data_IF_871254586753
#
_entry.id   IF_871254586753
#
_cell.length_a   1.000
_cell.length_b   1.000
_cell.length_c   1.000
_cell.angle_alpha   90.00
_cell.angle_beta   90.00
_cell.angle_gamma   90.00
#
_symmetry.space_group_name_H-M   'P 1'
#
loop_
_entity.id
_entity.type
_entity.pdbx_description
1 polymer ?
#
# COMPACT_ATOMS: atom_id res chain seq x y z
N UNK A 1 15.73 -2.64 -30.79
CA UNK A 1 15.75 -4.37 -31.21
C UNK A 1 16.21 -4.74 -30.42
N UNK A 2 16.94 -4.56 -30.04
CA UNK A 2 18.35 -4.84 -28.55
C UNK A 2 17.77 -4.32 -27.17
N UNK A 3 16.96 -2.98 -27.05
CA UNK A 3 16.57 -2.60 -26.00
C UNK A 3 15.37 -3.31 -25.64
N UNK A 4 15.06 -3.99 -26.74
CA UNK A 4 13.53 -4.53 -25.97
C UNK A 4 13.32 -6.48 -25.89
N UNK A 5 14.52 -6.51 -25.92
CA UNK A 5 15.31 -8.29 -26.22
C UNK A 5 15.98 -7.68 -24.35
N UNK A 6 16.83 -7.19 -24.28
CA UNK A 6 17.29 -6.69 -22.76
C UNK A 6 16.17 -6.04 -22.05
N UNK A 7 14.94 -5.63 -22.28
CA UNK A 7 13.71 -5.96 -21.18
C UNK A 7 13.25 -6.46 -20.58
N UNK A 8 12.95 -7.93 -21.95
CA UNK A 8 12.21 -8.91 -21.81
C UNK A 8 12.90 -9.69 -20.84
N UNK A 9 14.53 -9.93 -21.03
CA UNK A 9 15.34 -10.65 -19.73
C UNK A 9 15.61 -10.22 -18.54
N UNK A 10 15.13 -8.79 -18.32
CA UNK A 10 15.36 -8.09 -16.97
C UNK A 10 13.87 -8.57 -16.20
N UNK A 11 12.77 -8.20 -17.40
CA UNK A 11 11.16 -8.30 -16.39
C UNK A 11 11.06 -10.17 -16.30
N UNK A 12 11.90 -11.17 -16.95
CA UNK A 12 11.60 -12.23 -16.90
C UNK A 12 12.57 -12.76 -15.21
N UNK A 13 13.57 -12.30 -15.06
CA UNK A 13 14.05 -12.01 -13.68
C UNK A 13 13.50 -11.16 -12.91
N UNK A 14 12.96 -10.17 -12.96
CA UNK A 14 11.82 -9.63 -11.89
C UNK A 14 11.00 -10.64 -11.40
N UNK A 15 10.62 -11.59 -12.69
CA UNK A 15 9.34 -12.15 -12.06
C UNK A 15 9.58 -13.48 -11.43
N UNK A 16 10.94 -13.95 -12.21
CA UNK A 16 11.37 -15.46 -11.68
C UNK A 16 11.68 -15.64 -10.28
N UNK A 17 11.04 -15.74 -9.41
CA UNK A 17 11.86 -16.00 -8.07
C UNK A 17 12.16 -17.55 -8.05
N UNK A 18 13.52 -18.20 -7.66
CA UNK A 18 14.09 -18.50 -7.18
C UNK A 18 13.43 -20.11 -6.25
N UNK A 19 12.16 -19.93 -5.59
CA UNK A 19 11.48 -20.25 -4.67
C UNK A 19 10.91 -20.72 -5.93
N UNK A 20 10.20 -20.62 -7.17
CA UNK A 20 9.31 -21.33 -8.27
C UNK A 20 9.71 -21.89 -9.13
N UNK A 21 11.30 -21.43 -9.21
CA UNK A 21 11.92 -22.67 -10.29
C UNK A 21 12.29 -24.16 -9.97
N UNK A 22 12.74 -24.60 -11.33
CA UNK A 22 12.87 -26.22 -11.38
C UNK A 22 14.06 -26.67 -10.70
N UNK A 23 14.24 -27.32 -9.82
CA UNK A 23 15.49 -27.96 -9.32
C UNK A 23 16.25 -27.49 -8.05
N UNK A 24 15.46 -26.08 -7.10
CA UNK A 24 15.73 -25.49 -6.00
C UNK A 24 14.87 -25.98 -4.93
N UNK A 25 15.27 -27.58 -4.89
CA UNK A 25 14.37 -28.23 -3.74
C UNK A 25 14.70 -27.66 -2.39
N UNK A 26 16.48 -27.58 -2.17
CA UNK A 26 16.83 -27.51 -0.70
C UNK A 26 15.92 -26.09 -0.52
N UNK A 27 15.64 -25.06 -1.32
CA UNK A 27 15.67 -23.34 -0.84
C UNK A 27 13.96 -23.64 -0.65
N UNK A 28 13.43 -24.74 -1.26
CA UNK A 28 11.87 -24.95 -1.02
C UNK A 28 11.60 -25.23 0.37
N UNK A 29 12.07 -26.44 0.84
CA UNK A 29 12.47 -27.08 2.31
C UNK A 29 12.74 -25.77 3.59
N UNK A 30 13.77 -25.66 3.04
CA UNK A 30 14.32 -24.58 4.42
C UNK A 30 13.12 -23.13 4.35
N UNK A 31 12.75 -22.53 3.06
CA UNK A 31 11.51 -21.60 3.08
C UNK A 31 10.33 -22.62 4.05
N UNK A 32 10.10 -23.55 3.37
CA UNK A 32 8.76 -24.64 4.16
C UNK A 32 8.83 -24.67 5.47
N UNK A 33 9.86 -25.16 6.04
CA UNK A 33 10.39 -25.06 7.62
C UNK A 33 9.85 -23.76 8.34
N UNK A 34 11.15 -22.19 7.55
CA UNK A 34 10.90 -21.38 8.28
C UNK A 34 9.54 -20.97 8.32
N UNK A 35 8.55 -21.30 7.45
CA UNK A 35 7.24 -20.88 7.31
C UNK A 35 6.31 -21.38 8.78
N UNK A 36 6.76 -22.90 8.59
CA UNK A 36 6.12 -23.78 9.54
C UNK A 36 6.75 -22.95 11.40
N UNK A 37 7.84 -23.13 11.33
CA UNK A 37 8.17 -22.36 12.60
C UNK A 37 7.41 -21.38 12.81
N UNK A 38 7.70 -20.17 11.96
CA UNK A 38 6.97 -18.72 11.99
C UNK A 38 5.56 -19.05 12.21
N UNK A 39 4.31 -19.59 11.83
CA UNK A 39 3.48 -20.06 12.41
C UNK A 39 3.64 -20.60 13.62
N UNK A 40 3.90 -21.51 14.35
CA UNK A 40 4.28 -22.00 15.35
C UNK A 40 4.89 -20.50 16.38
N UNK A 41 5.43 -20.00 16.43
CA UNK A 41 5.50 -18.63 17.29
C UNK A 41 4.10 -18.08 17.01
N UNK A 42 3.79 -17.32 16.15
CA UNK A 42 2.06 -17.22 16.05
C UNK A 42 1.23 -18.02 16.88
N UNK A 43 0.85 -19.02 16.48
CA UNK A 43 -0.03 -19.90 17.30
C UNK A 43 0.19 -19.86 18.81
N UNK A 44 1.78 -19.95 19.47
CA UNK A 44 2.38 -19.87 20.59
C UNK A 44 1.43 -19.00 21.64
N UNK A 45 1.62 -17.79 21.14
CA UNK A 45 1.21 -16.51 22.36
C UNK A 45 -0.04 -16.37 22.42
N UNK A 46 -1.19 -16.94 20.70
CA UNK A 46 -2.91 -17.25 20.63
C UNK A 46 -3.28 -18.48 21.31
N UNK A 47 -2.61 -19.23 21.46
CA UNK A 47 -2.80 -20.37 22.43
C UNK A 47 -2.87 -19.98 23.71
N UNK A 48 -1.53 -19.83 24.03
CA UNK A 48 -1.43 -18.78 25.50
C UNK A 48 -2.30 -18.26 26.16
N UNK A 49 -2.57 -17.08 25.34
CA UNK A 49 -3.79 -16.06 25.83
C UNK A 49 -5.23 -17.03 25.66
N UNK A 50 -5.41 -17.66 25.15
CA UNK A 50 -6.96 -18.24 25.14
C UNK A 50 -7.04 -19.28 26.25
N UNK A 51 -5.98 -20.14 26.41
CA UNK A 51 -5.90 -20.99 27.14
C UNK A 51 -6.15 -20.61 28.44
N UNK A 52 -5.91 -19.48 28.69
CA UNK A 52 -5.57 -18.78 30.18
C UNK A 52 -6.59 -17.92 30.77
N UNK A 53 -7.32 -17.78 29.66
CA UNK A 53 -8.61 -16.50 29.51
C UNK A 53 -9.54 -17.39 29.36
N UNK A 54 -9.64 -17.90 28.29
CA UNK A 54 -11.24 -17.89 27.86
C UNK A 54 -11.81 -19.88 28.54
N UNK A 55 -10.36 -20.31 28.15
CA UNK A 55 -10.91 -21.94 28.90
C UNK A 55 -10.52 -21.93 29.94
N UNK A 56 -10.37 -21.11 30.99
CA UNK A 56 -9.42 -21.25 32.24
C UNK A 56 -9.96 -22.45 33.31
N UNK A 57 -11.64 -22.43 32.65
CA UNK A 57 -12.45 -23.70 33.18
C UNK A 57 -12.64 -24.83 32.78
N UNK A 58 -11.84 -25.26 31.95
CA UNK A 58 -12.00 -26.27 30.98
C UNK A 58 -10.97 -27.30 31.24
N UNK A 59 -10.96 -28.36 31.88
CA UNK A 59 -9.96 -29.35 32.65
C UNK A 59 -9.34 -30.10 31.31
N UNK A 60 -10.11 -30.09 30.08
CA UNK A 60 -9.57 -30.70 28.78
C UNK A 60 -8.31 -30.29 28.14
N UNK A 61 -8.17 -28.96 28.93
CA UNK A 61 -6.88 -28.11 27.97
C UNK A 61 -6.20 -28.05 28.94
N UNK A 62 -4.57 -27.72 28.57
CA UNK A 62 -3.14 -27.44 29.12
C UNK A 62 -3.06 -26.34 29.09
N UNK A 63 -3.32 -25.04 30.10
CA UNK A 63 -3.70 -24.05 30.53
C UNK A 63 -2.03 -23.82 31.59
N UNK A 64 -1.56 -22.69 30.50
CA UNK A 64 -0.28 -22.42 30.72
C UNK A 64 0.14 -21.39 32.19
N UNK A 65 -0.84 -20.67 32.62
CA UNK A 65 -1.08 -20.00 33.42
C UNK A 65 -2.36 -20.15 34.65
N UNK A 66 -2.12 -21.45 34.88
CA UNK A 66 -3.19 -21.85 36.14
C UNK A 66 -3.21 -21.45 37.63
N UNK A 67 -1.98 -20.93 38.15
CA UNK A 67 -1.48 -20.50 38.94
C UNK A 67 -1.66 -19.11 39.47
N UNK A 68 -2.55 -18.35 40.82
CA UNK A 68 -2.83 -17.37 40.77
C UNK A 68 -1.49 -16.16 40.80
N UNK A 69 -0.02 -16.57 40.73
CA UNK A 69 0.98 -15.83 40.77
C UNK A 69 1.38 -15.30 39.35
N UNK A 70 0.61 -16.78 38.05
CA UNK A 70 0.76 -16.72 36.34
C UNK A 70 -0.47 -15.43 36.13
N UNK A 71 -1.52 -15.64 37.24
CA UNK A 71 -2.94 -14.94 36.58
C UNK A 71 -2.57 -13.60 36.76
N UNK A 72 -2.24 -12.86 38.06
CA UNK A 72 -1.60 -11.72 38.80
C UNK A 72 -0.67 -11.39 37.64
N UNK A 73 0.38 -11.73 37.08
CA UNK A 73 1.74 -11.18 36.12
C UNK A 73 0.71 -10.77 34.95
N UNK A 74 0.09 -11.83 34.23
CA UNK A 74 -0.66 -11.48 33.13
C UNK A 74 -1.25 -10.33 32.88
N UNK A 75 -2.50 -10.50 34.04
CA UNK A 75 -2.71 -8.73 34.01
C UNK A 75 -2.34 -7.72 34.38
N UNK A 76 -1.03 -7.67 35.18
CA UNK A 76 -0.05 -6.45 35.33
C UNK A 76 0.39 -6.28 34.07
N UNK A 77 1.52 -7.25 33.23
CA UNK A 77 1.39 -7.27 31.91
C UNK A 77 1.02 -6.47 30.93
N UNK A 78 -0.41 -6.71 31.28
CA UNK A 78 -1.08 -6.49 29.93
C UNK A 78 -1.94 -5.29 30.36
N UNK A 79 -1.88 -4.38 31.31
CA UNK A 79 -2.14 -3.22 31.74
C UNK A 79 -1.08 -2.37 31.27
N UNK A 80 0.44 -2.52 31.72
CA UNK A 80 1.59 -1.95 31.49
C UNK A 80 1.32 -1.62 29.78
N UNK A 81 1.15 -2.91 29.14
CA UNK A 81 0.84 -2.65 27.35
C UNK A 81 0.18 -1.61 27.38
N UNK A 82 -1.51 -1.80 27.93
CA UNK A 82 -2.30 -0.51 28.02
C UNK A 82 -2.11 0.55 27.85
N UNK A 83 -1.27 0.85 29.03
CA UNK A 83 -0.47 2.18 29.21
C UNK A 83 0.32 3.01 28.46
N UNK A 84 1.28 1.54 27.95
CA UNK A 84 2.18 1.70 26.72
C UNK A 84 1.77 2.30 25.65
N UNK A 85 0.72 1.52 24.58
CA UNK A 85 0.03 1.98 23.74
C UNK A 85 -0.62 3.40 24.30
N UNK A 86 -1.63 3.59 25.19
CA UNK A 86 -1.81 5.18 25.13
C UNK A 86 -1.13 6.28 24.91
N UNK A 87 0.10 6.02 25.72
CA UNK A 87 1.30 6.86 25.77
C UNK A 87 2.03 7.16 24.51
N UNK A 88 2.24 5.93 23.49
CA UNK A 88 2.69 5.62 22.54
C UNK A 88 1.61 6.87 21.49
N UNK A 89 0.14 6.23 21.84
CA UNK A 89 -0.64 6.87 21.13
C UNK A 89 -0.89 8.87 20.87
N UNK A 90 -0.52 8.80 22.70
CA UNK A 90 -0.43 10.31 22.43
C UNK A 90 0.82 10.64 21.61
N UNK A 91 1.58 10.21 22.02
CA UNK A 91 2.77 10.71 21.11
C UNK A 91 2.65 10.63 19.71
N UNK A 92 1.88 9.83 19.06
CA UNK A 92 1.99 9.82 17.77
C UNK A 92 1.23 11.14 17.55
N UNK A 93 -0.39 11.22 18.06
CA UNK A 93 -0.87 12.72 17.73
C UNK A 93 -0.48 13.47 17.78
N UNK A 94 0.49 13.79 19.02
CA UNK A 94 1.44 14.72 19.18
C UNK A 94 1.67 15.34 17.76
N UNK A 95 3.00 14.43 18.18
CA UNK A 95 3.57 14.89 16.67
C UNK A 95 3.11 14.91 15.01
N UNK A 96 2.12 14.48 15.18
CA UNK A 96 1.29 14.40 13.96
C UNK A 96 0.85 15.90 13.52
N UNK A 97 0.27 16.32 15.26
CA UNK A 97 -0.40 17.34 14.85
C UNK A 97 1.07 18.75 14.99
N UNK A 98 1.92 18.33 15.58
CA UNK A 98 3.44 19.29 15.50
C UNK A 98 4.08 19.13 14.26
N UNK A 99 3.58 18.39 13.37
CA UNK A 99 4.70 18.17 12.18
C UNK A 99 4.14 18.02 11.10
N UNK A 100 1.85 18.78 11.04
CA UNK A 100 1.67 19.18 10.01
C UNK A 100 1.47 20.66 10.52
N UNK A 101 1.54 21.09 11.53
CA UNK A 101 1.85 22.55 12.30
C UNK A 101 2.80 23.19 11.19
N UNK A 102 4.22 22.12 11.45
CA UNK A 102 5.51 22.58 10.84
C UNK A 102 5.41 23.05 9.60
N UNK A 103 4.50 21.62 8.84
CA UNK A 103 4.76 22.07 7.11
C UNK A 103 3.74 23.01 6.63
N UNK A 104 2.84 23.38 7.45
CA UNK A 104 1.74 24.43 7.29
C UNK A 104 2.57 25.98 7.22
N UNK A 105 3.23 26.13 8.36
CA UNK A 105 3.57 27.80 8.68
C UNK A 105 5.10 27.39 8.34
N UNK A 106 5.71 26.50 8.29
CA UNK A 106 7.81 26.66 8.27
C UNK A 106 8.29 26.14 6.65
N UNK A 107 7.29 25.19 6.13
CA UNK A 107 7.59 24.61 5.09
C UNK A 107 6.67 24.92 3.69
N UNK A 108 6.83 26.00 3.50
CA UNK A 108 6.32 26.67 1.97
C UNK A 108 6.79 25.63 1.28
N UNK A 109 5.87 24.35 1.09
CA UNK A 109 5.97 23.34 -0.59
C UNK A 109 6.31 24.48 -1.23
N UNK A 110 7.14 24.34 -1.82
CA UNK A 110 7.33 25.62 -3.40
C UNK A 110 6.47 24.65 -4.55
N UNK A 111 5.13 25.11 -4.72
CA UNK A 111 4.55 24.75 -5.53
C UNK A 111 5.45 24.63 -7.05
N UNK A 112 5.50 23.05 -7.59
CA UNK A 112 6.46 22.56 -8.61
C UNK A 112 5.76 23.43 -9.77
N UNK A 113 4.53 23.50 -10.14
CA UNK A 113 3.55 23.54 -11.06
C UNK A 113 3.35 24.95 -10.59
N UNK A 114 2.63 25.46 -12.06
CA UNK A 114 1.95 26.91 -12.02
C UNK A 114 0.47 26.65 -12.33
N UNK A 115 -0.28 26.87 -10.91
CA UNK A 115 -1.47 26.94 -11.12
C UNK A 115 -2.76 27.21 -12.28
N UNK A 116 -2.07 28.28 -12.80
CA UNK A 116 -2.62 28.50 -13.84
C UNK A 116 -2.75 28.13 -15.31
N UNK A 117 -1.29 28.03 -15.18
CA UNK A 117 -0.75 26.39 -16.76
C UNK A 117 -1.56 25.01 -16.49
N UNK A 118 -1.77 24.69 -15.48
CA UNK A 118 -2.47 23.91 -14.69
C UNK A 118 -3.78 23.47 -14.98
N UNK A 119 -4.51 24.82 -15.24
CA UNK A 119 -5.82 24.59 -15.32
C UNK A 119 -6.21 25.07 -17.04
N UNK A 120 -5.40 25.89 -17.59
CA UNK A 120 -5.10 25.78 -19.36
C UNK A 120 -4.82 24.45 -19.32
N UNK A 121 -4.04 23.38 -19.33
CA UNK A 121 -3.61 22.20 -19.38
C UNK A 121 -4.77 21.31 -18.87
N UNK A 122 -5.30 21.05 -18.38
CA UNK A 122 -6.70 20.33 -17.83
C UNK A 122 -7.96 20.96 -18.76
N UNK A 123 -8.04 22.34 -18.81
CA UNK A 123 -9.16 22.60 -19.58
C UNK A 123 -9.03 21.77 -21.12
N UNK A 124 -8.07 22.07 -22.23
CA UNK A 124 -7.27 21.74 -23.02
C UNK A 124 -7.53 20.15 -23.14
N UNK A 125 -7.39 19.62 -22.45
CA UNK A 125 -7.61 18.16 -22.45
C UNK A 125 -8.78 17.42 -22.39
N UNK A 126 -9.17 18.27 -21.49
CA UNK A 126 -11.00 17.72 -21.24
C UNK A 126 -11.78 18.25 -22.60
N UNK A 127 -11.47 19.18 -23.26
CA UNK A 127 -12.03 19.88 -24.42
C UNK A 127 -11.93 18.04 -25.49
N UNK A 128 -10.03 18.59 -25.67
CA UNK A 128 -10.05 16.74 -26.47
C UNK A 128 -10.76 15.84 -26.23
N UNK A 129 -10.80 15.65 -25.06
CA UNK A 129 -11.61 13.77 -24.68
C UNK A 129 -13.07 14.48 -24.74
N UNK A 130 -13.78 15.40 -24.77
CA UNK A 130 -14.88 15.62 -24.88
C UNK A 130 -15.45 15.22 -26.35
N UNK A 131 -14.54 16.16 -27.38
CA UNK A 131 -14.75 15.95 -28.47
C UNK A 131 -14.72 14.30 -29.07
N UNK A 132 -13.37 13.31 -28.52
CA UNK A 132 -13.45 12.42 -28.92
C UNK A 132 -14.27 11.24 -28.59
N UNK A 133 -14.33 11.24 -27.17
CA UNK A 133 -15.51 10.42 -26.33
C UNK A 133 -16.33 10.51 -25.61
N UNK A 134 -16.40 12.14 -25.99
CA UNK A 134 -18.53 12.44 -25.51
C UNK A 134 -17.98 12.94 -24.02
N UNK A 135 -19.33 13.75 -23.64
CA UNK A 135 -19.17 14.72 -22.25
C UNK A 135 -18.79 13.80 -20.68
N UNK A 136 -17.67 14.53 -20.17
CA UNK A 136 -17.44 13.62 -19.10
C UNK A 136 -18.31 13.04 -18.13
N UNK A 137 -19.85 13.87 -18.11
CA UNK A 137 -20.66 12.81 -16.87
C UNK A 137 -20.74 11.49 -17.90
N UNK A 138 -20.76 11.07 -19.12
CA UNK A 138 -20.69 9.87 -19.71
C UNK A 138 -19.68 8.83 -19.44
N UNK A 139 -18.68 9.29 -19.66
CA UNK A 139 -17.10 8.85 -19.42
C UNK A 139 -16.92 8.61 -18.09
N UNK A 140 -16.98 9.11 -17.01
CA UNK A 140 -17.16 8.80 -15.67
C UNK A 140 -18.04 7.75 -15.21
N UNK A 141 -19.64 8.03 -15.98
CA UNK A 141 -19.90 6.61 -15.62
C UNK A 141 -20.25 5.27 -16.21
N UNK A 142 -19.60 5.36 -17.21
CA UNK A 142 -19.18 3.86 -17.96
C UNK A 142 -18.25 3.30 -17.44
N UNK A 143 -18.30 2.27 -17.19
CA UNK A 143 -17.79 1.13 -16.45
C UNK A 143 -16.50 0.17 -17.25
N UNK A 144 -17.13 0.21 -18.28
CA UNK A 144 -16.40 -0.84 -19.43
C UNK A 144 -16.70 -0.16 -20.97
N UNK A 145 -15.32 0.65 -20.86
CA UNK A 145 -15.65 0.66 -22.78
C UNK A 145 -14.50 0.16 -23.50
N UNK A 146 -14.49 -0.24 -24.67
CA UNK A 146 -13.82 -0.69 -25.49
C UNK A 146 -13.75 0.29 -26.92
N UNK A 147 -12.19 0.58 -26.73
CA UNK A 147 -11.92 1.68 -27.54
C UNK A 147 -11.83 1.67 -28.92
N UNK A 148 -12.29 2.05 -30.03
CA UNK A 148 -12.28 1.26 -31.45
C UNK A 148 -11.28 2.20 -31.87
N UNK A 149 -10.66 1.51 -32.88
CA UNK A 149 -9.09 1.61 -33.13
C UNK A 149 -8.85 3.02 -33.72
N UNK A 150 -9.83 3.32 -34.66
CA UNK A 150 -10.06 4.98 -34.87
C UNK A 150 -10.18 5.79 -33.61
N UNK A 151 -9.92 6.10 -32.44
CA UNK A 151 -9.86 6.72 -31.76
C UNK A 151 -8.65 6.52 -30.80
N UNK A 152 -7.72 5.43 -31.06
CA UNK A 152 -6.69 5.26 -30.33
C UNK A 152 -5.71 6.58 -30.05
N UNK A 153 -5.03 6.65 -29.14
CA UNK A 153 -3.93 7.72 -29.17
C UNK A 153 -2.69 7.64 -29.79
N UNK A 154 -2.12 8.40 -30.81
CA UNK A 154 -0.69 8.15 -30.74
C UNK A 154 0.24 9.12 -29.55
N UNK A 155 1.63 8.33 -29.90
CA UNK A 155 2.67 7.85 -28.23
C UNK A 155 2.80 9.96 -28.12
N UNK A 156 2.69 11.03 -29.41
CA UNK A 156 2.95 12.20 -29.31
C UNK A 156 1.82 13.00 -29.09
N UNK A 157 0.42 12.71 -29.03
CA UNK A 157 -0.86 13.49 -29.27
C UNK A 157 -1.27 14.85 -28.10
N UNK A 158 -0.65 13.98 -26.67
CA UNK A 158 -1.05 14.78 -25.49
C UNK A 158 0.29 15.98 -25.51
N UNK A 159 1.52 15.22 -25.76
CA UNK A 159 2.69 16.76 -25.79
C UNK A 159 2.24 17.72 -26.65
N UNK A 160 1.98 17.29 -28.07
CA UNK A 160 1.38 17.87 -28.85
C UNK A 160 0.42 18.89 -28.34
N UNK A 161 -1.01 18.51 -27.96
CA UNK A 161 -2.03 19.41 -27.38
C UNK A 161 -1.55 20.26 -26.48
N UNK A 162 -0.91 19.89 -25.15
CA UNK A 162 -0.16 21.35 -24.49
C UNK A 162 0.71 22.18 -25.11
N UNK A 163 1.56 21.79 -26.61
CA UNK A 163 2.43 22.77 -26.58
C UNK A 163 1.56 23.37 -27.76
N UNK A 164 0.59 23.14 -28.71
CA UNK A 164 -0.40 23.91 -29.18
C UNK A 164 -0.93 24.80 -28.08
N UNK A 165 -1.52 24.85 -26.40
CA UNK A 165 -1.89 25.25 -25.86
C UNK A 165 -0.99 26.44 -25.16
N UNK A 166 0.22 25.84 -24.88
CA UNK A 166 1.11 27.06 -24.61
C UNK A 166 1.45 28.42 -25.25
N UNK A 167 1.55 27.45 -26.40
CA UNK A 167 1.77 28.57 -27.66
C UNK A 167 0.64 29.71 -28.23
N UNK A 168 -0.51 29.58 -27.39
CA UNK A 168 -1.40 30.11 -27.79
C UNK A 168 -1.61 31.45 -26.63
N UNK A 169 -1.09 31.49 -25.63
CA UNK A 169 -1.40 32.50 -24.55
C UNK A 169 0.34 33.43 -24.41
N UNK A 170 0.78 33.46 -25.45
CA UNK A 170 2.35 34.32 -25.56
C UNK A 170 1.10 35.43 -26.95
#
# INVERSE_FOLDING_TARGET
MKDQENRHEEEKRFVSDHFFEKGHWWNKFYIGLLTIVGWIAVFIPIYWTVSSTLLKNDSKFYHVWNDRTGEAIYYHTGFLFLVSLAVISVGILFLTLHNNYRINHHEKVKQLYDDEELQVRKTALNEFYTERFGPKETRHATRYYSVPENKNFDDATIRELYKETEQHDD
#
